data_IF_751955923115
#
_entry.id   IF_751955923115
#
_cell.length_a   1.000
_cell.length_b   1.000
_cell.length_c   1.000
_cell.angle_alpha   90.00
_cell.angle_beta   90.00
_cell.angle_gamma   90.00
#
_symmetry.space_group_name_H-M   'P 1'
#
loop_
_entity.id
_entity.type
_entity.pdbx_description
1 polymer ?
#
# COMPACT_ATOMS: atom_id res chain seq x y z
N UNK A 1 52.79 -52.48 -56.51
CA UNK A 1 51.85 -53.39 -55.19
C UNK A 1 51.89 -52.11 -54.55
N UNK A 2 50.79 -51.51 -54.31
CA UNK A 2 50.81 -50.87 -52.97
C UNK A 2 50.02 -51.34 -51.86
N UNK A 3 50.46 -51.43 -50.14
CA UNK A 3 49.53 -51.42 -49.12
C UNK A 3 48.92 -50.20 -48.50
N UNK A 4 48.03 -50.80 -48.64
CA UNK A 4 46.63 -50.18 -47.67
C UNK A 4 47.23 -49.57 -46.35
N UNK A 5 47.39 -48.76 -46.30
CA UNK A 5 46.62 -47.76 -45.04
C UNK A 5 45.55 -47.51 -44.52
N UNK A 6 45.46 -48.31 -43.37
CA UNK A 6 44.10 -48.11 -41.99
C UNK A 6 44.26 -46.64 -41.70
N UNK A 7 43.40 -45.70 -41.91
CA UNK A 7 42.89 -44.86 -41.27
C UNK A 7 42.06 -45.27 -39.66
N UNK A 8 42.96 -45.00 -38.37
CA UNK A 8 41.98 -45.09 -37.44
C UNK A 8 41.00 -43.74 -37.33
N UNK A 9 39.97 -44.14 -37.66
CA UNK A 9 39.39 -42.67 -36.96
C UNK A 9 39.10 -42.62 -35.23
N UNK A 10 39.59 -41.94 -34.82
CA UNK A 10 39.57 -41.34 -33.17
C UNK A 10 37.94 -40.64 -33.27
N UNK A 11 37.29 -41.32 -32.32
CA UNK A 11 36.25 -40.24 -32.24
C UNK A 11 36.40 -39.77 -30.90
N UNK A 12 36.08 -38.25 -31.10
CA UNK A 12 36.63 -37.52 -29.85
C UNK A 12 34.92 -37.59 -29.43
N UNK A 13 34.64 -37.97 -28.31
CA UNK A 13 33.57 -38.10 -27.33
C UNK A 13 33.71 -36.44 -26.56
N UNK A 14 33.03 -35.17 -27.74
CA UNK A 14 33.18 -34.48 -26.14
C UNK A 14 31.86 -34.34 -25.56
N UNK A 15 32.17 -34.50 -24.13
CA UNK A 15 31.45 -34.35 -23.42
C UNK A 15 30.75 -32.91 -23.01
N UNK A 16 29.56 -32.83 -23.43
CA UNK A 16 29.29 -31.46 -23.00
C UNK A 16 28.23 -31.29 -21.65
N UNK A 17 29.14 -30.70 -20.49
CA UNK A 17 28.91 -30.25 -19.50
C UNK A 17 28.00 -29.27 -19.33
N UNK A 18 26.50 -29.67 -19.92
CA UNK A 18 25.65 -28.98 -19.95
C UNK A 18 25.21 -28.43 -18.16
N UNK A 19 25.80 -27.16 -17.88
CA UNK A 19 25.69 -26.32 -16.94
C UNK A 19 24.24 -26.10 -16.96
N UNK A 20 23.75 -26.71 -15.89
CA UNK A 20 21.78 -26.65 -15.48
C UNK A 20 22.13 -25.11 -14.75
N UNK A 21 22.24 -24.23 -15.45
CA UNK A 21 21.61 -22.78 -15.03
C UNK A 21 20.82 -22.92 -14.22
N UNK A 22 20.53 -22.65 -12.91
CA UNK A 22 19.65 -22.77 -11.85
C UNK A 22 19.47 -20.98 -12.14
N UNK A 23 18.27 -20.71 -12.97
CA UNK A 23 17.35 -19.65 -12.40
C UNK A 23 17.30 -19.55 -11.17
N UNK A 24 17.79 -18.68 -10.56
CA UNK A 24 17.22 -18.61 -8.97
C UNK A 24 15.43 -17.59 -9.37
N UNK A 25 14.60 -18.33 -9.48
CA UNK A 25 12.96 -17.83 -9.29
C UNK A 25 13.30 -17.13 -8.99
N UNK A 26 13.58 -15.24 -8.95
CA UNK A 26 13.54 -14.68 -7.59
C UNK A 26 12.04 -14.29 -7.73
N UNK A 27 11.51 -14.96 -6.37
CA UNK A 27 10.30 -15.22 -6.19
C UNK A 27 9.52 -13.27 -5.91
N UNK A 28 9.28 -12.82 -6.81
CA UNK A 28 9.05 -11.29 -7.04
C UNK A 28 8.19 -11.16 -5.66
N UNK A 29 8.58 -10.67 -4.91
CA UNK A 29 7.06 -10.39 -3.60
C UNK A 29 6.31 -9.09 -4.03
N UNK A 30 5.14 -9.43 -4.41
CA UNK A 30 4.43 -9.06 -4.99
C UNK A 30 3.68 -8.41 -4.16
N UNK A 31 3.81 -7.30 -4.20
CA UNK A 31 2.99 -6.26 -3.30
C UNK A 31 1.88 -6.35 -3.15
N UNK A 32 0.68 -6.74 -2.67
CA UNK A 32 -0.52 -6.30 -2.87
C UNK A 32 -0.75 -5.10 -1.94
N UNK A 33 -1.33 -4.14 -2.11
CA UNK A 33 -2.53 -3.27 -0.63
C UNK A 33 -2.91 -3.60 -0.56
N UNK A 34 -3.77 -4.48 -0.77
CA UNK A 34 -5.13 -5.76 -0.25
C UNK A 34 -5.27 -6.55 0.51
N UNK A 35 -4.97 -6.34 1.70
CA UNK A 35 -5.86 -6.86 2.57
C UNK A 35 -6.61 -6.14 3.12
N UNK A 36 -7.83 -6.56 3.04
CA UNK A 36 -9.09 -5.44 4.16
C UNK A 36 -8.48 -5.12 5.10
N UNK A 37 -9.04 -4.01 5.78
CA UNK A 37 -8.80 -3.71 7.10
C UNK A 37 -9.58 -4.67 7.89
N UNK A 38 -8.84 -5.28 8.71
CA UNK A 38 -9.59 -5.99 10.13
C UNK A 38 -9.63 -4.92 10.70
N UNK A 39 -11.21 -4.23 10.95
CA UNK A 39 -12.11 -3.61 11.60
C UNK A 39 -12.39 -4.06 12.43
N UNK A 40 -11.64 -3.12 13.83
CA UNK A 40 -12.14 -3.48 15.65
C UNK A 40 -12.82 -2.20 15.86
N UNK A 41 -13.93 -1.86 15.83
CA UNK A 41 -15.08 -0.71 16.33
C UNK A 41 -14.52 -0.62 17.51
N UNK A 42 -13.87 0.66 17.96
CA UNK A 42 -14.11 1.11 19.27
C UNK A 42 -15.09 2.08 19.43
N UNK A 43 -15.92 2.20 20.31
CA UNK A 43 -16.97 2.98 20.56
C UNK A 43 -16.70 3.91 21.50
N UNK A 44 -16.14 4.95 20.94
CA UNK A 44 -16.17 6.41 21.69
C UNK A 44 -17.21 7.15 21.91
N UNK A 45 -17.58 7.43 23.10
CA UNK A 45 -18.71 8.47 23.50
C UNK A 45 -18.50 9.64 22.53
N UNK A 46 -19.90 9.90 22.54
CA UNK A 46 -19.75 11.36 21.31
C UNK A 46 -19.31 12.73 21.96
N UNK A 47 -18.80 13.36 20.95
CA UNK A 47 -18.27 14.62 20.33
C UNK A 47 -18.06 14.38 18.83
N UNK A 48 -18.67 15.57 17.97
CA UNK A 48 -18.56 15.47 16.39
C UNK A 48 -17.06 14.74 15.87
N UNK A 49 -16.52 13.68 16.41
CA UNK A 49 -15.29 13.26 15.91
C UNK A 49 -15.45 12.18 14.84
N UNK A 50 -15.03 12.08 13.57
CA UNK A 50 -15.14 11.29 12.59
C UNK A 50 -14.96 9.68 13.50
N UNK A 51 -15.99 8.88 13.13
CA UNK A 51 -15.43 7.59 13.58
C UNK A 51 -14.46 7.11 13.09
N UNK A 52 -13.99 6.38 14.02
CA UNK A 52 -12.78 5.86 14.52
C UNK A 52 -12.24 4.13 14.19
N UNK A 53 -11.66 3.67 13.67
CA UNK A 53 -11.10 2.39 13.55
C UNK A 53 -9.94 1.90 13.15
N UNK A 54 -9.69 0.93 13.96
CA UNK A 54 -8.14 0.08 14.08
C UNK A 54 -8.40 -0.67 12.81
N UNK A 55 -7.06 -0.74 12.11
CA UNK A 55 -6.68 -1.12 10.70
C UNK A 55 -5.26 -2.00 11.49
N UNK A 56 -4.97 -3.11 10.65
CA UNK A 56 -3.63 -4.33 10.87
C UNK A 56 -2.94 -3.54 9.64
N UNK A 57 -3.56 -2.58 9.11
CA UNK A 57 -2.57 -2.12 7.88
C UNK A 57 -2.83 -0.38 7.17
N UNK A 58 -4.32 -0.05 7.61
CA UNK A 58 -3.93 1.05 7.03
C UNK A 58 -4.32 2.77 8.25
N UNK A 59 -3.96 3.29 7.63
CA UNK A 59 -4.59 4.66 8.59
C UNK A 59 -3.99 6.02 7.28
N UNK A 60 -5.32 6.61 8.04
CA UNK A 60 -5.84 7.91 7.18
C UNK A 60 -6.92 7.72 7.25
N UNK A 61 -7.74 8.38 5.99
CA UNK A 61 -9.17 8.73 6.04
C UNK A 61 -9.99 7.62 4.50
N UNK A 62 -11.24 7.40 5.05
CA UNK A 62 -12.23 6.87 3.96
C UNK A 62 -13.58 7.27 3.76
N UNK A 63 -14.41 7.73 3.45
CA UNK A 63 -15.53 8.48 2.95
C UNK A 63 -15.73 6.84 2.01
N UNK A 64 -17.52 7.10 3.05
CA UNK A 64 -18.84 6.08 2.48
C UNK A 64 -19.66 6.33 2.30
N UNK A 65 -20.72 5.22 1.89
CA UNK A 65 -22.14 5.86 1.94
C UNK A 65 -22.61 6.14 3.45
N UNK A 66 -23.44 7.27 3.39
CA UNK A 66 -23.74 7.82 4.97
C UNK A 66 -24.75 6.21 5.75
N UNK A 67 -24.03 5.79 6.93
CA UNK A 67 -24.37 4.77 7.36
C UNK A 67 -26.05 4.68 7.25
N UNK A 68 -26.35 3.68 8.31
CA UNK A 68 -27.94 2.55 8.26
C UNK A 68 -28.88 3.61 8.08
N UNK A 69 -30.00 3.52 7.11
CA UNK A 69 -30.85 4.46 6.57
C UNK A 69 -31.03 5.68 5.44
N UNK A 70 -29.92 5.42 4.71
CA UNK A 70 -30.00 6.23 3.71
C UNK A 70 -29.85 5.08 2.26
N UNK A 71 -30.99 5.00 1.79
CA UNK A 71 -31.13 4.18 0.21
C UNK A 71 -30.70 4.16 -0.63
N UNK A 72 -29.50 4.91 -0.64
CA UNK A 72 -28.84 5.38 -2.04
C UNK A 72 -27.58 4.91 -1.88
N UNK A 73 -27.21 3.83 -2.20
CA UNK A 73 -25.38 3.81 -2.83
C UNK A 73 -24.97 4.81 -3.43
N UNK A 74 -23.88 5.72 -2.27
CA UNK A 74 -23.09 6.88 -2.99
C UNK A 74 -22.64 5.71 -3.76
N UNK A 75 -21.97 6.13 -4.67
CA UNK A 75 -20.82 5.86 -6.11
C UNK A 75 -20.12 7.06 -6.24
N UNK A 76 -18.61 6.25 -5.72
CA UNK A 76 -17.46 7.11 -5.63
C UNK A 76 -17.03 6.78 -6.75
N UNK A 77 -16.79 8.08 -7.81
CA UNK A 77 -16.12 7.93 -9.33
C UNK A 77 -15.15 8.52 -9.75
N UNK A 78 -14.68 9.58 -8.04
CA UNK A 78 -13.49 9.85 -8.80
C UNK A 78 -12.35 9.99 -7.27
N UNK A 79 -11.20 9.95 -6.76
CA UNK A 79 -10.49 10.54 -6.33
C UNK A 79 -9.39 10.94 -6.53
N UNK A 80 -9.01 11.68 -5.71
CA UNK A 80 -7.25 13.02 -6.07
C UNK A 80 -6.74 13.25 -4.38
N UNK A 81 -5.34 13.49 -4.49
CA UNK A 81 -5.31 13.83 -3.61
C UNK A 81 -3.25 14.48 -4.13
N UNK A 82 -3.08 15.70 -3.00
CA UNK A 82 -1.29 15.52 -3.23
C UNK A 82 -0.35 15.15 -2.43
N UNK A 83 0.56 14.83 -2.19
CA UNK A 83 1.73 15.14 -1.09
C UNK A 83 3.05 15.12 -1.43
N UNK A 84 3.67 15.15 -0.21
CA UNK A 84 5.42 15.48 -0.48
C UNK A 84 5.71 13.77 -0.10
N UNK A 85 6.37 13.26 -0.49
CA UNK A 85 7.33 12.11 -1.01
C UNK A 85 7.91 12.22 0.20
N UNK A 86 7.49 11.13 1.27
CA UNK A 86 8.36 11.23 2.89
C UNK A 86 9.78 10.52 2.65
N UNK A 87 10.42 11.07 3.26
CA UNK A 87 11.96 10.25 3.39
C UNK A 87 11.49 8.75 4.49
N UNK A 88 12.51 8.00 4.30
CA UNK A 88 11.93 6.47 5.27
C UNK A 88 13.48 6.96 6.33
N UNK A 89 13.52 6.42 7.38
CA UNK A 89 14.78 6.14 8.37
C UNK A 89 14.97 4.85 8.27
N UNK A 90 15.82 4.13 7.79
CA UNK A 90 16.21 3.49 7.98
C UNK A 90 17.56 2.10 8.68
N UNK A 91 17.42 1.86 9.51
CA UNK A 91 18.69 0.61 10.58
C UNK A 91 19.14 -0.12 9.98
N UNK A 92 20.52 -0.80 9.73
CA UNK A 92 20.80 -1.51 9.11
C UNK A 92 20.46 -2.60 9.33
N UNK A 93 20.36 -3.15 7.94
CA UNK A 93 19.95 -4.55 7.53
C UNK A 93 18.23 -4.53 7.28
N UNK A 94 17.68 -3.05 8.18
CA UNK A 94 16.04 -3.45 8.11
C UNK A 94 15.80 -3.74 7.24
N UNK A 95 14.32 -4.44 6.70
CA UNK A 95 13.51 -4.41 5.27
C UNK A 95 11.99 -4.34 6.29
N UNK A 96 11.49 -3.21 5.89
CA UNK A 96 10.48 -2.62 5.97
C UNK A 96 10.22 -2.06 4.67
N UNK A 97 8.18 -0.95 5.33
CA UNK A 97 7.91 -1.25 3.63
C UNK A 97 6.42 -0.10 4.44
N UNK A 98 6.59 0.90 3.85
CA UNK A 98 5.58 1.96 3.42
C UNK A 98 4.68 2.36 2.18
N UNK A 99 3.78 2.64 1.74
CA UNK A 99 2.71 2.72 0.44
C UNK A 99 1.81 3.84 1.25
N UNK A 100 1.85 4.74 -0.28
CA UNK A 100 1.03 6.09 0.34
C UNK A 100 0.24 6.25 -1.18
N UNK A 101 -1.40 6.23 -0.84
CA UNK A 101 -1.98 6.01 -2.14
C UNK A 101 -3.21 7.09 -1.86
N UNK A 102 -3.89 6.86 -2.96
CA UNK A 102 -5.43 7.08 -3.19
C UNK A 102 -6.02 6.25 -3.80
N UNK A 103 -7.66 5.75 -3.77
CA UNK A 103 -8.10 5.13 -4.23
C UNK A 103 -9.79 4.54 -4.39
N UNK A 104 -10.32 4.10 -4.61
CA UNK A 104 -11.88 3.80 -4.55
C UNK A 104 -12.03 1.92 -4.71
N UNK A 105 -12.81 1.90 -3.13
CA UNK A 105 -13.27 0.43 -2.83
C UNK A 105 -12.23 0.00 -2.25
N UNK A 106 -12.73 -0.71 -1.82
CA UNK A 106 -11.71 -1.89 -0.65
C UNK A 106 -11.75 -2.03 0.63
N UNK A 107 -12.34 -0.56 1.00
CA UNK A 107 -13.22 -0.27 2.55
C UNK A 107 -14.16 -1.25 3.14
N UNK A 108 -15.09 -2.46 2.51
CA UNK A 108 -15.73 -3.12 3.36
C UNK A 108 -15.12 -4.72 3.43
N UNK A 109 -15.47 -5.33 4.10
CA UNK A 109 -15.61 -6.18 4.44
C UNK A 109 -14.83 -7.44 3.16
N UNK A 110 -16.27 -7.05 2.52
CA UNK A 110 -16.76 -7.77 1.37
C UNK A 110 -16.13 -7.21 0.50
N UNK A 111 -15.48 -6.34 0.12
CA UNK A 111 -14.94 -5.57 -1.25
C UNK A 111 -13.97 -6.62 -1.70
N UNK A 112 -13.91 -7.05 -3.18
CA UNK A 112 -13.23 -8.19 -4.00
C UNK A 112 -12.28 -7.24 -5.08
N UNK A 113 -12.48 -5.83 -4.95
CA UNK A 113 -12.02 -4.79 -5.84
C UNK A 113 -11.50 -3.52 -5.20
N UNK A 114 -10.43 -2.62 -5.44
CA UNK A 114 -9.45 -1.64 -4.88
C UNK A 114 -8.90 -1.20 -6.27
N UNK A 115 -9.16 -0.48 -6.70
CA UNK A 115 -8.13 0.60 -7.65
C UNK A 115 -7.32 2.08 -7.30
N UNK A 116 -6.30 1.53 -6.75
CA UNK A 116 -5.02 2.57 -6.39
C UNK A 116 -4.24 2.79 -7.18
N UNK A 117 -3.53 4.07 -7.10
CA UNK A 117 -2.37 4.66 -7.23
C UNK A 117 -1.34 5.43 -6.26
N UNK A 118 -0.24 5.34 -6.27
CA UNK A 118 0.45 5.63 -5.01
C UNK A 118 2.34 5.60 -5.34
N UNK A 119 2.80 5.97 -4.15
CA UNK A 119 4.10 5.90 -3.78
C UNK A 119 4.67 4.63 -2.94
N UNK A 120 5.98 4.68 -2.69
CA UNK A 120 6.17 4.00 -1.61
C UNK A 120 7.71 4.71 -1.23
N UNK A 121 7.97 4.15 0.26
CA UNK A 121 8.78 4.59 0.93
C UNK A 121 9.47 3.41 1.32
N UNK A 122 10.47 2.79 1.11
CA UNK A 122 10.94 1.18 1.99
C UNK A 122 12.11 1.43 2.10
N UNK A 123 12.30 0.02 3.21
CA UNK A 123 13.56 0.19 3.50
C UNK A 123 14.28 -1.49 3.15
N UNK A 124 15.16 -1.37 2.21
CA UNK A 124 15.39 -3.15 1.56
C UNK A 124 17.09 -3.33 2.21
N UNK A 125 17.10 -3.98 2.85
CA UNK A 125 18.39 -4.63 3.53
C UNK A 125 19.20 -3.26 4.06
N UNK A 126 18.71 -2.21 4.98
CA UNK A 126 18.93 -1.43 5.55
C UNK A 126 18.93 0.25 4.03
N UNK A 127 18.58 -0.44 3.16
CA UNK A 127 18.66 1.08 2.17
C UNK A 127 17.76 1.66 1.62
N UNK A 128 17.39 2.86 1.90
CA UNK A 128 15.94 3.55 1.40
C UNK A 128 16.14 3.25 -0.37
N UNK A 129 14.52 3.22 -0.36
CA UNK A 129 14.39 2.81 -1.94
C UNK A 129 12.79 3.09 -1.58
N UNK A 130 12.39 4.35 -3.35
CA UNK A 130 11.35 4.74 -3.37
C UNK A 130 10.41 4.57 -4.80
N UNK A 131 9.83 4.44 -5.34
CA UNK A 131 8.52 3.59 -6.18
C UNK A 131 7.51 4.41 -6.59
N UNK A 132 6.78 4.52 -7.31
CA UNK A 132 5.83 4.48 -7.65
C UNK A 132 5.35 3.42 -8.48
N UNK A 133 3.50 3.44 -8.12
CA UNK A 133 2.79 2.06 -8.88
C UNK A 133 1.40 2.45 -8.74
N UNK A 134 0.83 1.61 -9.62
CA UNK A 134 -0.69 1.27 -9.50
C UNK A 134 -1.19 0.06 -9.24
N UNK A 135 -2.15 -0.43 -8.93
CA UNK A 135 -2.90 -1.35 -8.73
C UNK A 135 -4.14 -1.91 -8.92
N UNK A 136 -4.99 -2.57 -9.12
CA UNK A 136 -6.41 -3.00 -9.54
C UNK A 136 -6.80 -4.32 -8.69
N UNK A 137 -7.02 -4.41 -7.34
CA UNK A 137 -7.14 -5.65 -6.87
C UNK A 137 -8.39 -6.56 -7.71
N UNK A 138 -7.82 -7.86 -7.58
CA UNK A 138 -6.76 -8.46 -6.80
C UNK A 138 -5.51 -8.85 -7.65
N UNK A 139 -5.52 -8.14 -8.75
CA UNK A 139 -4.54 -8.19 -9.88
C UNK A 139 -2.82 -7.70 -8.75
N UNK A 140 -1.59 -8.40 -8.78
CA UNK A 140 -0.66 -7.49 -8.22
C UNK A 140 -0.02 -6.11 -8.61
N UNK A 141 0.19 -5.28 -7.77
CA UNK A 141 0.85 -3.76 -7.79
C UNK A 141 1.38 -3.68 -9.37
N UNK A 142 1.76 -2.81 -9.85
CA UNK A 142 2.64 -2.40 -11.26
C UNK A 142 3.19 -1.70 -10.98
N UNK A 143 5.02 -1.49 -11.38
CA UNK A 143 5.77 -0.49 -11.18
C UNK A 143 5.99 0.24 -11.49
N UNK A 144 5.52 1.62 -11.37
CA UNK A 144 5.71 2.51 -12.65
C UNK A 144 7.37 2.89 -12.79
N UNK A 145 7.86 3.06 -13.90
CA UNK A 145 9.89 3.63 -14.12
C UNK A 145 9.66 4.64 -13.92
N UNK A 146 9.14 5.65 -13.63
CA UNK A 146 9.48 6.96 -13.58
C UNK A 146 10.49 6.87 -11.97
N UNK A 147 11.40 8.09 -11.92
CA UNK A 147 11.50 8.30 -10.32
C UNK A 147 11.02 8.80 -9.44
N UNK A 148 10.47 9.02 -8.54
CA UNK A 148 9.99 9.73 -7.06
C UNK A 148 11.04 9.59 -5.95
N UNK A 149 11.70 10.88 -5.14
CA UNK A 149 13.17 10.73 -4.10
C UNK A 149 12.09 11.68 -3.10
N UNK A 150 12.62 11.66 -1.99
CA UNK A 150 12.18 12.66 -0.66
C UNK A 150 11.89 14.15 -1.20
N UNK A 151 10.63 14.65 -0.18
CA UNK A 151 10.99 16.08 -1.27
C UNK A 151 10.24 15.89 -2.39
N UNK A 152 10.01 14.86 -2.86
CA UNK A 152 9.34 15.32 -4.39
C UNK A 152 7.46 15.72 -4.10
N UNK A 153 7.05 16.49 -4.37
CA UNK A 153 5.29 16.77 -4.29
C UNK A 153 5.28 16.01 -5.73
N UNK A 154 4.18 15.08 -4.98
CA UNK A 154 3.07 14.33 -5.98
C UNK A 154 1.78 14.53 -5.67
N UNK A 155 0.74 14.20 -7.07
CA UNK A 155 -0.34 14.22 -7.49
C UNK A 155 -1.11 12.99 -8.07
N UNK A 156 -1.73 12.18 -7.30
CA UNK A 156 -2.58 11.03 -7.67
C UNK A 156 -4.09 11.33 -7.47
N UNK A 157 -4.42 10.60 -8.76
CA UNK A 157 -5.64 10.72 -8.80
C UNK A 157 -6.70 8.94 -9.62
N UNK A 158 -7.32 8.90 -9.03
CA UNK A 158 -8.03 7.36 -10.12
C UNK A 158 -9.55 8.04 -10.17
N UNK A 159 -10.26 7.82 -11.24
CA UNK A 159 -11.48 7.95 -11.84
C UNK A 159 -11.93 6.54 -12.73
N UNK A 160 -12.78 6.41 -12.57
CA UNK A 160 -13.61 5.31 -12.63
C UNK A 160 -15.00 5.80 -13.63
N UNK A 161 -15.45 5.41 -14.98
CA UNK A 161 -16.16 5.68 -15.67
C UNK A 161 -17.23 4.43 -16.40
N UNK A 162 -18.07 3.77 -15.97
CA UNK A 162 -18.56 2.46 -15.72
C UNK A 162 -17.77 1.33 -16.36
N UNK A 163 -17.33 0.67 -16.62
CA UNK A 163 -15.81 0.12 -16.86
C UNK A 163 -14.66 0.25 -17.47
N UNK A 164 -14.21 1.95 -17.30
CA UNK A 164 -13.23 2.06 -17.25
C UNK A 164 -12.56 3.04 -16.26
N UNK A 165 -11.12 2.27 -15.63
CA UNK A 165 -10.32 2.81 -14.82
C UNK A 165 -9.31 3.63 -15.02
N UNK A 166 -9.12 5.19 -15.04
CA UNK A 166 -8.18 6.07 -15.37
C UNK A 166 -7.38 6.49 -14.06
N UNK A 167 -6.21 5.68 -13.86
CA UNK A 167 -5.07 5.86 -13.10
C UNK A 167 -4.18 6.95 -13.33
N UNK A 168 -4.08 8.26 -12.53
CA UNK A 168 -2.75 9.07 -13.16
C UNK A 168 -2.49 9.27 -11.86
N UNK A 169 -0.88 9.37 -11.88
CA UNK A 169 0.19 10.11 -11.23
C UNK A 169 1.26 11.19 -11.56
N UNK A 170 1.37 11.99 -10.93
CA UNK A 170 2.40 13.25 -11.52
C UNK A 170 3.42 13.60 -10.24
N UNK A 171 4.26 13.46 -10.83
CA UNK A 171 5.70 14.12 -9.88
C UNK A 171 6.00 15.58 -10.36
N UNK A 172 5.54 16.86 -9.66
CA UNK A 172 5.00 18.32 -9.95
C UNK A 172 6.46 18.74 -9.80
N UNK A 173 7.80 18.12 -8.59
CA UNK A 173 8.88 18.41 -8.70
C UNK A 173 9.23 18.07 -9.97
N UNK A 174 9.33 17.11 -10.63
CA UNK A 174 10.27 16.40 -11.61
C UNK A 174 9.33 16.82 -13.24
N UNK A 175 8.72 17.47 -12.86
CA UNK A 175 7.32 17.45 -14.41
C UNK A 175 6.90 15.95 -15.18
N UNK A 176 6.85 15.16 -14.16
CA UNK A 176 6.47 13.69 -15.28
C UNK A 176 5.41 13.28 -14.73
N UNK A 177 4.81 12.72 -15.87
CA UNK A 177 2.99 12.63 -15.86
C UNK A 177 3.18 10.64 -16.45
N UNK A 178 2.73 10.24 -15.37
CA UNK A 178 1.68 8.66 -15.48
C UNK A 178 0.16 8.53 -15.70
N UNK A 179 -0.20 8.02 -17.08
CA UNK A 179 -1.24 7.37 -16.65
C UNK A 179 -1.95 6.28 -17.55
N UNK A 180 -2.74 5.90 -17.03
CA UNK A 180 -3.04 4.51 -17.33
C UNK A 180 -4.63 4.23 -17.71
N UNK A 181 -5.07 4.08 -18.35
CA UNK A 181 -6.41 3.87 -18.71
C UNK A 181 -6.89 2.14 -19.04
N UNK A 182 -7.56 1.35 -18.22
CA UNK A 182 -7.49 -0.08 -17.80
C UNK A 182 -8.79 -0.35 -17.66
N UNK A 183 -9.52 -1.60 -18.60
CA UNK A 183 -10.73 -2.24 -18.38
C UNK A 183 -10.68 -2.85 -17.31
N UNK A 184 -12.14 -2.54 -16.20
CA UNK A 184 -12.19 -3.59 -15.24
C UNK A 184 -13.63 -3.90 -15.38
N UNK A 185 -13.79 -5.08 -14.68
CA UNK A 185 -15.18 -6.08 -14.46
C UNK A 185 -16.17 -5.68 -13.77
N UNK A 186 -16.10 -5.18 -12.77
CA UNK A 186 -16.93 -5.07 -11.49
C UNK A 186 -16.10 -4.07 -10.20
N UNK A 187 -16.32 -2.78 -10.33
CA UNK A 187 -15.26 -1.95 -9.75
C UNK A 187 -15.97 -1.69 -8.31
N UNK A 188 -15.47 -1.80 -6.86
CA UNK A 188 -16.05 -1.26 -6.09
C UNK A 188 -16.13 -0.06 -5.85
N UNK A 189 -17.16 0.97 -5.96
CA UNK A 189 -17.31 2.54 -6.07
C UNK A 189 -17.90 2.45 -4.69
N UNK A 190 -18.16 2.01 -3.46
CA UNK A 190 -18.44 2.31 -2.08
C UNK A 190 -17.70 2.86 -1.52
N UNK A 191 -16.30 3.07 -1.49
CA UNK A 191 -15.65 4.18 -1.24
C UNK A 191 -14.77 4.68 -1.58
N UNK A 192 -14.21 6.14 -0.99
CA UNK A 192 -13.13 6.77 -1.55
C UNK A 192 -12.04 7.03 -0.27
N UNK A 193 -10.80 6.80 -0.72
CA UNK A 193 -9.61 6.32 0.29
C UNK A 193 -8.21 7.49 -0.18
N UNK A 194 -8.07 7.86 0.88
CA UNK A 194 -6.26 8.67 1.37
C UNK A 194 -5.73 7.64 2.49
N UNK A 195 -4.69 6.87 2.07
CA UNK A 195 -4.32 6.24 2.99
C UNK A 195 -2.85 6.02 3.07
N UNK A 196 -1.93 5.91 4.28
CA UNK A 196 -0.49 5.69 4.64
C UNK A 196 -1.21 4.21 4.95
N UNK A 197 -0.34 3.33 4.39
CA UNK A 197 0.01 1.30 4.55
C UNK A 197 0.96 0.93 4.81
N UNK A 198 0.74 -0.41 5.97
CA UNK A 198 1.86 -1.60 5.64
C UNK A 198 1.41 -2.43 4.74
N UNK A 199 1.91 -2.41 3.36
CA UNK A 199 2.03 -3.09 2.60
C UNK A 199 1.92 -4.35 2.89
N UNK A 200 1.01 -5.62 2.33
CA UNK A 200 1.20 -7.36 2.23
C UNK A 200 1.87 -8.01 1.03
N UNK A 201 3.08 -8.26 1.78
CA UNK A 201 3.57 -9.79 0.03
C UNK A 201 2.42 -11.42 -0.17
N UNK A 202 2.02 -11.37 -0.87
CA UNK A 202 1.34 -12.36 -1.30
C UNK A 202 2.24 -13.45 -1.93
N UNK A 203 2.20 -15.04 -1.39
CA UNK A 203 2.73 -15.95 -2.03
C UNK A 203 1.93 -16.72 -3.33
N UNK A 204 2.11 -17.43 -4.12
CA UNK A 204 1.45 -17.87 -5.75
C UNK A 204 0.12 -18.68 -5.09
N UNK A 205 -0.38 -18.55 -3.76
CA UNK A 205 -1.51 -19.56 -3.58
C UNK A 205 -2.54 -18.87 -2.82
N UNK A 206 -1.79 -17.02 -2.91
CA UNK A 206 -2.92 -16.00 -2.65
C UNK A 206 -2.62 -15.89 -1.00
N UNK A 207 -2.01 -16.66 -0.43
CA UNK A 207 -1.59 -16.43 0.90
C UNK A 207 -0.89 -14.81 0.97
N UNK A 208 -1.57 -14.45 2.15
CA UNK A 208 -0.40 -12.60 2.05
C UNK A 208 -0.25 -12.97 3.70
N UNK A 209 1.07 -12.02 4.09
CA UNK A 209 1.53 -11.39 5.39
C UNK A 209 1.48 -10.26 5.40
N UNK A 210 1.53 -9.22 6.40
CA UNK A 210 1.55 -7.93 6.10
C UNK A 210 3.18 -7.87 6.57
N UNK A 211 3.51 -7.13 5.88
CA UNK A 211 5.28 -6.79 5.91
C UNK A 211 5.17 -5.73 6.99
N UNK A 212 6.50 -5.28 7.41
CA UNK A 212 6.60 -4.63 8.59
C UNK A 212 6.69 -3.35 7.84
N UNK A 213 6.13 -2.32 9.19
CA UNK A 213 5.82 -0.84 8.43
C UNK A 213 6.98 -0.03 8.82
N UNK A 214 7.71 0.63 7.76
CA UNK A 214 8.55 1.72 7.26
C UNK A 214 8.61 2.63 8.13
N UNK A 215 9.52 3.50 8.74
CA UNK A 215 9.36 4.27 9.49
C UNK A 215 9.45 5.71 8.56
N UNK A 216 8.62 6.06 7.90
CA UNK A 216 8.64 7.18 7.20
C UNK A 216 8.37 8.56 7.69
N UNK A 217 8.11 8.83 9.37
CA UNK A 217 8.00 9.67 9.75
C UNK A 217 6.95 10.44 9.91
N UNK A 218 6.59 11.68 8.94
CA UNK A 218 5.02 12.10 8.74
C UNK A 218 4.70 12.43 7.39
N UNK A 219 3.70 11.89 6.84
CA UNK A 219 3.29 12.63 5.33
C UNK A 219 2.04 13.26 5.12
N UNK A 220 2.26 13.81 4.93
CA UNK A 220 1.11 15.37 4.73
C UNK A 220 0.62 15.19 3.43
N UNK A 221 -1.38 14.70 3.01
CA UNK A 221 -1.75 14.73 2.23
C UNK A 221 -2.84 16.03 2.28
N UNK A 222 -2.50 16.47 0.94
CA UNK A 222 -3.41 17.70 0.40
C UNK A 222 -4.10 18.10 -0.81
N UNK A 223 -4.71 18.94 -0.81
CA UNK A 223 -6.34 18.64 -2.03
C UNK A 223 -6.85 17.53 -2.09
N UNK A 224 -6.80 16.83 -1.08
CA UNK A 224 -7.52 15.48 -0.94
C UNK A 224 -9.50 16.17 -1.29
N UNK A 225 -9.81 15.35 -2.97
CA UNK A 225 -11.13 15.38 -3.19
C UNK A 225 -11.80 14.30 -3.78
N UNK A 226 -12.99 13.76 -3.76
CA UNK A 226 -13.32 13.31 -4.37
C UNK A 226 -14.92 13.73 -4.68
N UNK A 227 -15.47 12.59 -6.06
CA UNK A 227 -16.94 12.98 -6.74
C UNK A 227 -17.56 11.41 -6.37
N UNK A 228 -18.79 11.81 -6.03
CA UNK A 228 -19.73 10.89 -5.53
C UNK A 228 -20.89 11.25 -6.48
N UNK A 229 -21.53 10.60 -6.85
CA UNK A 229 -23.00 10.75 -7.81
C UNK A 229 -23.16 12.11 -8.19
N UNK A 230 -22.21 12.62 -9.27
CA UNK A 230 -22.35 13.80 -9.45
C UNK A 230 -21.53 14.81 -9.02
N UNK A 231 -21.73 14.94 -7.37
CA UNK A 231 -21.30 16.02 -6.31
C UNK A 231 -19.61 15.53 -6.43
N UNK A 232 -19.04 16.93 -5.78
CA UNK A 232 -17.68 17.19 -6.19
C UNK A 232 -17.38 17.85 -4.44
N UNK A 233 -17.11 17.42 -3.55
CA UNK A 233 -16.21 17.54 -2.03
C UNK A 233 -14.94 16.74 -2.20
N UNK A 234 -14.60 17.62 -0.38
CA UNK A 234 -13.57 17.08 0.51
C UNK A 234 -13.71 15.91 0.82
N UNK A 235 -12.84 15.30 1.84
CA UNK A 235 -12.90 14.34 2.61
C UNK A 235 -14.23 14.60 3.52
N UNK A 236 -14.57 15.98 4.07
CA UNK A 236 -15.61 16.08 5.60
C UNK A 236 -16.54 17.19 4.69
N UNK A 237 -16.94 16.78 3.11
CA UNK A 237 -18.32 17.02 2.69
C UNK A 237 -19.40 15.97 3.54
N UNK A 238 -20.54 17.01 3.66
CA UNK A 238 -21.83 16.47 4.64
C UNK A 238 -22.42 15.33 3.56
N UNK A 239 -21.91 15.19 2.55
CA UNK A 239 -22.85 14.71 1.42
C UNK A 239 -22.78 12.59 1.05
N UNK A 240 -21.44 12.05 2.65
CA UNK A 240 -21.08 10.75 2.84
C UNK A 240 -20.64 10.90 4.27
N UNK A 241 -20.51 9.54 4.16
CA UNK A 241 -19.56 9.42 6.10
C UNK A 241 -18.32 9.48 5.76
N UNK A 242 -17.02 9.65 7.02
CA UNK A 242 -16.32 9.70 7.50
C UNK A 242 -16.14 8.76 8.09
N UNK A 243 -14.34 8.20 8.32
CA UNK A 243 -13.89 7.50 9.10
C UNK A 243 -12.38 7.47 9.09
N UNK A 244 -12.19 7.53 10.42
CA UNK A 244 -10.57 7.88 10.41
C UNK A 244 -9.82 6.48 10.79
N UNK A 245 -8.97 5.90 10.36
CA UNK A 245 -7.85 4.79 10.26
C UNK A 245 -6.94 4.80 11.45
N UNK A 246 -7.02 4.22 12.04
CA UNK A 246 -5.80 3.98 12.65
C UNK A 246 -4.71 2.81 12.28
N UNK A 247 -3.62 2.60 12.05
CA UNK A 247 -3.08 1.75 11.69
C UNK A 247 -2.31 0.83 13.23
N UNK A 248 -2.62 -0.18 13.38
CA UNK A 248 -1.99 -0.87 14.41
C UNK A 248 -1.12 -2.27 13.73
N UNK A 249 -0.18 -2.36 13.53
CA UNK A 249 0.52 -3.35 13.22
C UNK A 249 -0.03 -4.76 14.45
N UNK A 250 -0.39 -6.06 13.97
CA UNK A 250 -0.75 -7.28 14.95
C UNK A 250 1.05 -7.40 15.23
N UNK A 251 0.89 -7.66 16.49
CA UNK A 251 2.34 -8.82 17.63
C UNK A 251 2.14 -10.05 16.61
N UNK A 252 2.91 -10.35 15.68
CA UNK A 252 3.13 -11.85 15.44
C UNK A 252 2.51 -12.16 14.11
N UNK A 253 2.15 -11.61 13.14
CA UNK A 253 1.93 -12.34 12.32
C UNK A 253 2.65 -12.16 10.79
N UNK A 254 4.42 -12.47 11.33
CA UNK A 254 5.85 -12.34 10.91
C UNK A 254 5.80 -13.74 11.16
N UNK A 255 5.49 -14.48 10.64
CA UNK A 255 6.14 -15.71 10.83
C UNK A 255 7.73 -16.00 10.33
N UNK A 256 8.69 -15.86 11.11
CA UNK A 256 9.94 -16.13 11.00
C UNK A 256 11.06 -15.35 12.23
N UNK A 257 12.40 -16.03 12.37
CA UNK A 257 12.98 -15.62 12.89
C UNK A 257 13.39 -13.73 12.94
N UNK A 258 12.65 -12.83 12.02
CA UNK A 258 12.98 -11.77 12.14
C UNK A 258 11.37 -11.05 12.81
N UNK A 259 10.77 -11.24 12.86
CA UNK A 259 9.55 -11.32 13.64
C UNK A 259 9.45 -11.50 14.98
N UNK A 260 11.08 -11.75 15.60
CA UNK A 260 10.91 -11.79 17.12
C UNK A 260 11.70 -10.21 17.40
N UNK A 261 11.62 -9.34 16.94
CA UNK A 261 12.36 -8.01 17.48
C UNK A 261 11.48 -6.94 16.33
N UNK A 262 10.00 -7.10 16.22
CA UNK A 262 9.61 -5.92 15.74
C UNK A 262 8.62 -5.15 16.71
N UNK A 263 8.59 -5.04 17.89
CA UNK A 263 7.57 -4.07 18.08
C UNK A 263 6.39 -3.58 16.90
N UNK A 264 5.25 -3.92 17.84
CA UNK A 264 4.39 -3.43 16.48
C UNK A 264 4.39 -1.86 16.70
N UNK A 265 4.38 -1.28 15.24
CA UNK A 265 4.60 0.49 14.77
C UNK A 265 3.28 0.72 14.53
N UNK A 266 2.50 1.23 14.47
CA UNK A 266 1.49 1.99 14.26
C UNK A 266 1.69 3.51 13.24
N UNK A 267 0.48 3.79 12.77
CA UNK A 267 0.28 5.04 12.19
C UNK A 267 -0.91 5.81 12.21
N UNK A 268 -1.06 6.68 12.50
CA UNK A 268 -2.58 7.78 13.08
C UNK A 268 -3.14 8.81 11.65
N UNK A 269 -4.05 9.11 11.39
CA UNK A 269 -3.86 10.59 10.72
C UNK A 269 -4.24 11.66 11.92
N UNK A 270 -3.82 12.96 11.41
CA UNK A 270 -4.42 14.73 12.23
C UNK A 270 -5.42 14.34 12.04
N UNK A 271 -6.46 15.58 12.68
CA UNK A 271 -7.67 16.14 12.25
C UNK A 271 -7.24 17.04 11.03
N UNK A 272 -8.49 16.76 10.39
CA UNK A 272 -8.65 17.51 8.89
C UNK A 272 -8.43 18.93 9.41
N UNK A 273 -7.73 19.62 8.10
CA UNK A 273 -7.57 21.05 8.10
C UNK A 273 -9.25 21.67 8.26
N UNK A 274 -9.41 22.84 7.89
CA UNK A 274 -10.81 23.58 7.99
C UNK A 274 -11.47 23.98 7.10
N UNK A 275 -10.72 23.32 6.03
CA UNK A 275 -11.41 23.12 4.68
C UNK A 275 -11.63 21.40 4.63
N UNK A 276 -11.33 20.64 5.32
CA UNK A 276 -11.38 19.38 5.25
C UNK A 276 -10.59 18.51 4.11
N UNK A 277 -9.98 19.37 3.22
CA UNK A 277 -8.93 18.96 2.47
C UNK A 277 -7.33 18.11 2.45
N UNK A 278 -7.01 18.72 3.68
CA UNK A 278 -5.69 18.26 4.33
C UNK A 278 -5.65 17.35 5.56
N UNK A 279 -4.69 16.39 5.69
CA UNK A 279 -3.86 16.22 6.60
C UNK A 279 -2.27 15.16 6.82
N UNK A 280 -2.37 14.57 8.45
CA UNK A 280 -0.91 14.39 8.04
C UNK A 280 -1.46 12.83 8.61
N UNK A 281 -0.53 11.97 8.57
CA UNK A 281 -0.17 10.92 9.04
C UNK A 281 0.89 10.74 9.03
N UNK A 282 1.00 10.29 10.56
CA UNK A 282 2.28 10.37 11.60
C UNK A 282 2.61 8.68 11.70
N UNK A 283 3.73 8.32 11.49
CA UNK A 283 4.38 7.04 11.99
C UNK A 283 4.75 7.03 13.71
N UNK A 284 4.32 6.15 14.11
CA UNK A 284 4.05 6.11 16.01
C UNK A 284 5.15 4.77 15.89
N UNK A 285 5.99 4.42 16.48
CA UNK A 285 6.70 3.79 17.62
C UNK A 285 5.80 2.83 18.69
N UNK A 286 5.69 1.22 18.30
CA UNK A 286 5.03 0.84 19.59
C UNK A 286 5.23 1.21 21.38
N UNK A 287 4.93 2.13 21.77
CA UNK A 287 4.66 2.14 23.36
C UNK A 287 5.12 0.91 23.98
N UNK A 288 6.31 -0.02 24.07
CA UNK A 288 6.56 -0.90 25.02
C UNK A 288 5.58 -1.31 26.42
N UNK A 289 4.79 -2.36 26.79
CA UNK A 289 4.61 -2.30 27.55
C UNK A 289 5.11 -1.66 28.78
N UNK A 290 4.99 -1.08 30.00
CA UNK A 290 5.76 -0.65 31.22
C UNK A 290 5.79 -2.18 31.38
N UNK A 291 7.28 -2.15 31.93
CA UNK A 291 8.18 -3.46 32.30
C UNK A 291 7.32 -4.27 33.62
N UNK A 292 7.13 -5.19 33.32
CA UNK A 292 5.81 -6.03 34.55
C UNK A 292 6.91 -7.00 35.19
N UNK A 293 8.40 -6.43 35.34
CA UNK A 293 9.48 -7.40 35.82
C UNK A 293 9.92 -6.73 37.39
N UNK A 294 9.09 -5.77 38.13
CA UNK A 294 9.05 -5.61 39.04
C UNK A 294 8.46 -6.36 40.85
N UNK A 295 9.65 -7.35 40.39
CA UNK A 295 8.98 -8.00 41.84
C UNK A 295 9.41 -7.29 42.90
N UNK A 296 8.56 -7.07 43.77
CA UNK A 296 8.32 -6.17 45.07
C UNK A 296 10.19 -7.13 45.34
N UNK A 297 10.42 -5.97 46.41
CA UNK A 297 11.55 -6.26 47.37
C UNK A 297 11.04 -7.10 48.18
N UNK A 298 11.64 -8.36 48.51
CA UNK A 298 11.78 -9.18 49.56
C UNK A 298 12.27 -9.03 50.93
#
# INVERSE_FOLDING_TARGET
MLPIGRWLLVVLAAVACATIGASAAQSGIVMTGARQPVASRVNALATASPDTVTSSNWAGYVVGATGAGTSASTTFTSVSSQWVQPAVACAPGESSYAAFWVGLGGASDTSQALEQIGTSSDCRAGTAAYSMWYELVPAASVKIKFKVFPGNVVAASVKVNGTQATLQIKNLTRRTKFTKKLRISAPDLSSAEWIAEAPSACNNSGRCIQLPLANFGTISFSRAATTAAGHAGTIEDPNWALTAFNLIEEPGVLAGPIAAQASPNGAAPSALSSNGASFAVAWQEAIAPPDQSGSPPG
#
